data_IF_529929876264
#
_entry.id   IF_529929876264
#
_cell.length_a   1.000
_cell.length_b   1.000
_cell.length_c   1.000
_cell.angle_alpha   90.00
_cell.angle_beta   90.00
_cell.angle_gamma   90.00
#
_symmetry.space_group_name_H-M   'P 1'
#
loop_
_entity.id
_entity.type
_entity.pdbx_description
1 polymer ?
#
# COMPACT_ATOMS: atom_id res chain seq x y z
N UNK A 1 9.68 -13.73 10.42
CA UNK A 1 9.04 -13.05 9.35
C UNK A 1 9.87 -11.99 8.59
N UNK A 2 10.46 -12.26 7.48
CA UNK A 2 10.56 -10.93 6.58
C UNK A 2 9.79 -10.03 6.46
N UNK A 3 9.75 -8.76 6.65
CA UNK A 3 9.21 -7.84 6.62
C UNK A 3 9.65 -6.58 5.55
N UNK A 4 9.13 -6.67 4.46
CA UNK A 4 10.20 -5.30 3.89
C UNK A 4 9.67 -3.90 4.12
N UNK A 5 8.07 -3.54 4.78
CA UNK A 5 8.39 -2.38 5.36
C UNK A 5 6.80 -2.45 6.12
N UNK A 6 6.87 -1.72 7.24
CA UNK A 6 5.91 -1.84 8.18
C UNK A 6 5.01 -0.45 7.82
N UNK A 7 4.06 -0.57 7.92
CA UNK A 7 3.48 0.85 7.75
C UNK A 7 2.17 1.43 8.15
N UNK A 8 2.16 2.30 8.96
CA UNK A 8 1.27 2.78 9.81
C UNK A 8 -0.11 3.07 8.75
N UNK A 9 -1.22 2.66 8.74
CA UNK A 9 -2.36 3.34 7.99
C UNK A 9 -3.51 3.81 9.32
N UNK A 10 -3.72 5.29 8.07
CA UNK A 10 -4.75 6.17 8.81
C UNK A 10 -5.62 6.55 8.26
N UNK A 11 -6.76 6.94 8.53
CA UNK A 11 -7.72 7.84 7.39
C UNK A 11 -6.98 9.17 7.07
N UNK A 12 -7.15 9.43 5.83
CA UNK A 12 -7.31 11.18 5.71
C UNK A 12 -8.22 12.19 5.91
N UNK A 13 -7.39 13.21 6.14
CA UNK A 13 -8.26 14.43 6.85
C UNK A 13 -10.19 14.61 6.56
N UNK A 14 -10.03 14.32 5.54
CA UNK A 14 -11.64 14.13 5.00
C UNK A 14 -12.11 12.98 5.28
N UNK A 15 -11.25 11.55 6.10
CA UNK A 15 -11.91 10.78 6.48
C UNK A 15 -12.39 9.27 5.64
N UNK A 16 -11.35 9.71 4.13
CA UNK A 16 -11.28 8.75 3.17
C UNK A 16 -9.62 7.71 3.84
N UNK A 17 -9.55 6.91 2.48
CA UNK A 17 -8.34 6.25 2.98
C UNK A 17 -7.07 6.49 2.15
N UNK A 18 -6.13 6.91 2.47
CA UNK A 18 -4.77 6.76 1.67
C UNK A 18 -4.66 5.83 0.34
N UNK A 19 -5.60 6.24 -0.91
CA UNK A 19 -5.53 5.80 -2.03
C UNK A 19 -4.27 5.14 -2.42
N UNK A 20 -3.62 6.25 -2.65
CA UNK A 20 -2.13 6.47 -3.34
C UNK A 20 -1.04 5.34 -2.12
N UNK A 21 -1.07 5.60 -1.24
CA UNK A 21 -0.20 4.93 -0.33
C UNK A 21 -0.49 3.44 -0.31
N UNK A 22 -1.87 3.02 -0.27
CA UNK A 22 -2.61 1.76 -0.30
C UNK A 22 -1.77 1.13 -1.54
N UNK A 23 -2.23 1.74 -2.68
CA UNK A 23 -2.05 1.12 -4.07
C UNK A 23 -0.30 0.69 -4.53
N UNK A 24 0.12 1.68 -3.62
CA UNK A 24 1.86 1.67 -3.82
C UNK A 24 2.70 0.76 -2.92
N UNK A 25 2.04 0.72 -2.20
CA UNK A 25 2.27 -0.51 -0.72
C UNK A 25 2.01 -2.28 -1.17
N UNK A 26 0.77 -2.06 -1.79
CA UNK A 26 0.21 -3.02 -2.96
C UNK A 26 0.97 -3.48 -3.90
N UNK A 27 1.56 -2.81 -4.78
CA UNK A 27 2.65 -2.54 -5.95
C UNK A 27 3.77 -3.05 -5.58
N UNK A 28 4.36 -2.36 -4.34
CA UNK A 28 5.60 -3.00 -3.73
C UNK A 28 5.95 -4.17 -3.21
N UNK A 29 4.73 -4.87 -2.54
CA UNK A 29 4.48 -6.06 -2.20
C UNK A 29 5.04 -6.98 -3.13
N UNK A 30 4.73 -7.15 -4.68
CA UNK A 30 5.74 -7.80 -5.14
C UNK A 30 7.34 -8.08 -5.19
N UNK A 31 8.14 -7.17 -4.54
CA UNK A 31 8.96 -7.40 -3.68
C UNK A 31 9.17 -7.92 -2.20
N UNK A 32 8.52 -8.10 -1.59
CA UNK A 32 8.80 -8.30 -0.67
C UNK A 32 6.93 -8.07 0.36
N UNK A 33 6.76 -8.74 1.64
CA UNK A 33 6.19 -8.39 2.18
C UNK A 33 5.52 -7.48 2.90
N UNK A 34 4.53 -6.19 2.55
CA UNK A 34 4.24 -5.17 3.31
C UNK A 34 3.19 -5.41 4.14
N UNK A 35 3.63 -4.95 5.71
CA UNK A 35 2.66 -4.98 6.86
C UNK A 35 2.01 -3.45 6.78
N UNK A 36 0.57 -3.72 7.05
CA UNK A 36 0.11 -2.45 7.37
C UNK A 36 -0.51 -2.64 8.52
N UNK A 37 -0.57 -1.70 9.92
CA UNK A 37 -0.60 -1.61 10.44
C UNK A 37 -2.01 -0.30 10.97
N UNK A 38 -3.29 -0.97 11.08
CA UNK A 38 -4.20 -0.37 11.03
C UNK A 38 -4.98 0.84 12.62
N UNK A 39 -4.90 1.78 12.19
CA UNK A 39 -5.94 2.37 12.96
C UNK A 39 -7.00 3.18 12.67
N UNK A 40 -8.12 2.44 13.32
CA UNK A 40 -9.60 3.45 12.70
C UNK A 40 -9.98 2.54 11.14
N UNK A 41 -9.02 1.84 10.96
CA UNK A 41 -9.57 1.34 9.16
C UNK A 41 -9.78 -0.51 9.66
N UNK A 42 -10.67 -0.81 8.26
CA UNK A 42 -10.85 -2.11 8.96
C UNK A 42 -9.80 -2.83 7.44
N UNK A 43 -9.42 -4.15 7.76
CA UNK A 43 -9.03 -5.08 6.38
C UNK A 43 -10.12 -5.00 5.02
N UNK A 44 -11.38 -5.09 5.85
CA UNK A 44 -11.94 -5.20 4.37
C UNK A 44 -12.25 -4.05 3.40
N UNK A 45 -12.19 -2.18 4.23
CA UNK A 45 -12.25 -1.50 3.81
C UNK A 45 -11.09 -0.75 2.94
N UNK A 46 -9.75 -1.15 3.32
CA UNK A 46 -8.23 -1.88 2.11
C UNK A 46 -8.46 -2.45 1.54
N UNK A 47 -9.19 -3.81 1.62
CA UNK A 47 -9.85 -4.95 0.24
C UNK A 47 -10.24 -4.46 -0.64
N UNK A 48 -11.58 -3.61 -0.16
CA UNK A 48 -12.34 -3.05 -1.20
C UNK A 48 -11.85 -1.72 -1.87
N UNK A 49 -10.84 -1.20 -0.71
CA UNK A 49 -9.78 0.05 -1.86
C UNK A 49 -8.98 -0.80 -2.97
N UNK A 50 -8.43 -1.88 -2.84
CA UNK A 50 -7.79 -2.16 -3.55
C UNK A 50 -8.03 -3.42 -4.72
N UNK A 51 -9.22 -3.65 -4.84
CA UNK A 51 -10.08 -5.06 -5.30
C UNK A 51 -9.91 -4.67 -6.88
N UNK A 52 -10.18 -3.08 -6.99
CA UNK A 52 -9.92 -3.03 -8.82
C UNK A 52 -8.06 -3.56 -9.17
N UNK A 53 -7.25 -3.29 -8.53
CA UNK A 53 -5.81 -3.46 -8.71
C UNK A 53 -5.58 -4.71 -8.27
N UNK A 54 -6.21 -5.78 -7.22
CA UNK A 54 -5.85 -6.68 -7.34
C UNK A 54 -6.04 -7.50 -8.61
N UNK A 55 -6.87 -7.58 -9.29
CA UNK A 55 -7.18 -7.86 -10.52
C UNK A 55 -6.25 -7.90 -11.80
N UNK A 56 -5.40 -6.29 -11.84
CA UNK A 56 -4.65 -6.13 -12.76
C UNK A 56 -3.36 -7.12 -12.52
N UNK A 57 -3.08 -7.49 -11.08
CA UNK A 57 -1.49 -7.75 -11.02
C UNK A 57 -1.39 -9.17 -10.85
N UNK A 58 -0.01 -9.93 -10.61
CA UNK A 58 0.48 -11.35 -10.99
C UNK A 58 -0.07 -11.99 -9.53
N UNK A 59 -0.91 -13.09 -10.15
CA UNK A 59 -1.26 -13.93 -8.33
C UNK A 59 -0.15 -14.24 -7.61
N UNK A 60 0.89 -14.49 -7.85
CA UNK A 60 1.96 -15.04 -7.42
C UNK A 60 2.82 -14.15 -6.57
N UNK A 61 2.23 -12.48 -6.23
CA UNK A 61 2.99 -11.69 -5.30
C UNK A 61 2.79 -11.64 -3.60
N UNK A 62 3.57 -11.52 -2.92
CA UNK A 62 3.62 -11.80 -1.34
C UNK A 62 2.29 -11.03 -0.65
N UNK A 63 1.38 -10.15 -1.49
CA UNK A 63 1.00 -9.46 -1.13
C UNK A 63 0.84 -8.60 0.67
N UNK A 64 0.04 -8.19 0.72
CA UNK A 64 -0.58 -7.69 2.45
C UNK A 64 -0.70 -8.22 3.39
N UNK A 65 -0.19 -7.63 4.34
CA UNK A 65 -0.10 -8.14 5.70
C UNK A 65 -1.40 -7.28 6.64
N UNK A 66 -2.15 -7.58 7.38
CA UNK A 66 -2.96 -6.46 8.40
C UNK A 66 -2.24 -6.42 9.55
N UNK A 67 -2.42 -6.08 10.74
CA UNK A 67 -2.29 -5.53 11.57
C UNK A 67 -2.67 -4.74 12.41
N UNK A 68 -3.33 -4.80 13.35
CA UNK A 68 -4.50 -3.82 14.26
C UNK A 68 -3.48 -2.87 15.43
N UNK A 69 -3.37 -1.76 15.07
CA UNK A 69 -2.72 -1.31 16.06
C UNK A 69 -2.72 -1.38 17.36
N UNK A 70 -3.30 -1.80 18.25
CA UNK A 70 -3.50 -2.15 19.06
C UNK A 70 -3.36 -3.51 19.69
N UNK A 71 -2.62 -4.10 18.57
CA UNK A 71 -2.00 -5.39 18.71
C UNK A 71 -0.66 -5.33 19.73
N UNK A 72 0.04 -4.89 20.47
CA UNK A 72 1.03 -4.56 20.69
C UNK A 72 2.12 -5.76 20.57
N UNK A 73 1.51 -6.94 21.24
CA UNK A 73 2.65 -8.06 21.15
C UNK A 73 3.12 -8.43 19.73
N UNK A 74 2.30 -8.43 18.76
CA UNK A 74 2.46 -9.06 17.16
C UNK A 74 3.06 -7.54 16.89
N UNK A 75 2.77 -6.59 17.13
CA UNK A 75 3.65 -5.65 17.06
C UNK A 75 5.24 -5.28 17.12
N UNK A 76 5.36 -5.95 18.07
CA UNK A 76 6.92 -6.01 18.73
C UNK A 76 7.80 -6.96 17.66
N UNK A 77 7.10 -8.40 17.56
CA UNK A 77 7.32 -9.39 16.68
C UNK A 77 7.90 -8.60 15.11
N UNK A 78 6.88 -8.03 14.63
CA UNK A 78 6.18 -7.19 13.35
C UNK A 78 7.72 -6.14 13.14
N UNK A 79 8.22 -5.51 13.99
CA UNK A 79 8.73 -4.25 14.19
C UNK A 79 10.67 -5.02 14.21
N UNK A 80 10.63 -6.37 15.06
CA UNK A 80 11.60 -6.76 14.72
C UNK A 80 12.11 -7.37 13.18
N UNK A 81 11.09 -7.73 12.63
CA UNK A 81 11.31 -8.44 11.16
C UNK A 81 11.51 -7.30 10.29
N UNK A 82 10.94 -6.10 10.61
CA UNK A 82 10.81 -5.40 9.12
C UNK A 82 12.09 -3.80 8.58
N UNK A 83 12.03 -4.54 7.26
CA UNK A 83 13.53 -3.77 7.30
C UNK A 83 13.65 -2.24 7.38
N UNK A 84 12.02 -2.16 7.02
CA UNK A 84 12.05 -0.21 7.08
C UNK A 84 10.30 0.22 7.81
N UNK A 85 10.21 1.10 8.43
CA UNK A 85 9.30 1.39 9.44
C UNK A 85 9.06 3.20 9.26
N UNK A 86 7.48 2.98 9.08
CA UNK A 86 6.89 4.22 8.80
C UNK A 86 5.82 4.52 9.66
N UNK A 87 6.12 5.25 10.58
CA UNK A 87 4.96 5.46 11.61
C UNK A 87 4.77 7.15 11.97
N UNK A 88 3.76 7.42 12.44
CA UNK A 88 3.58 8.52 12.68
C UNK A 88 4.27 9.03 14.17
N UNK A 89 4.58 10.32 14.64
CA UNK A 89 5.13 10.62 15.74
C UNK A 89 4.11 10.37 17.07
N UNK A 90 2.73 10.90 17.26
CA UNK A 90 2.09 9.97 18.52
C UNK A 90 1.96 8.52 18.39
N UNK A 91 1.86 7.87 17.29
CA UNK A 91 2.45 6.26 17.26
C UNK A 91 4.01 6.04 17.43
N UNK A 92 4.83 6.48 16.88
CA UNK A 92 6.10 5.72 17.83
C UNK A 92 6.34 6.53 19.32
N UNK A 93 5.28 7.06 19.41
CA UNK A 93 5.33 7.50 21.37
C UNK A 93 4.24 6.50 21.78
N UNK A 94 3.30 6.23 21.35
CA UNK A 94 2.79 5.05 21.93
C UNK A 94 3.18 3.50 21.75
N UNK A 95 3.85 3.44 20.91
CA UNK A 95 4.36 2.01 20.48
C UNK A 95 6.28 1.72 20.87
N UNK A 96 6.35 2.84 21.53
CA UNK A 96 7.74 3.16 22.27
C UNK A 96 8.53 1.65 22.45
N UNK A 97 7.75 0.72 23.52
CA UNK A 97 7.70 -0.46 24.40
C UNK A 97 8.29 -1.55 22.97
N UNK A 98 6.94 -1.10 21.82
CA UNK A 98 7.42 -2.67 21.04
C UNK A 98 8.42 -1.73 19.80
N UNK A 99 8.97 -0.84 19.78
CA UNK A 99 9.72 -0.07 19.17
C UNK A 99 11.04 -0.80 19.17
N UNK A 100 11.38 -1.24 19.87
CA UNK A 100 12.29 -1.31 21.32
C UNK A 100 13.85 -1.26 20.37
N UNK A 101 14.94 -0.35 20.16
CA UNK A 101 15.72 -0.09 19.15
C UNK A 101 15.51 0.45 17.82
N UNK A 102 14.77 0.31 17.45
CA UNK A 102 14.22 0.43 15.71
C UNK A 102 13.81 2.44 15.70
N UNK A 103 14.50 2.57 14.82
CA UNK A 103 14.13 4.11 14.80
C UNK A 103 13.31 4.05 13.34
N UNK A 104 12.04 4.41 13.82
CA UNK A 104 11.02 4.60 12.40
C UNK A 104 11.74 5.75 11.66
N UNK A 105 11.90 5.08 10.41
CA UNK A 105 12.46 6.35 8.88
C UNK A 105 11.84 7.25 8.93
N UNK A 106 10.54 7.66 9.33
CA UNK A 106 9.53 8.88 9.25
C UNK A 106 8.02 8.43 9.22
N UNK A 107 7.61 9.80 9.02
CA UNK A 107 5.85 9.59 8.82
C UNK A 107 5.51 8.45 7.80
N UNK A 108 4.26 8.55 7.97
CA UNK A 108 3.51 7.18 7.08
C UNK A 108 3.54 7.88 4.93
N UNK A 109 3.43 8.78 5.26
CA UNK A 109 3.55 9.57 3.79
C UNK A 109 5.08 9.94 3.07
N UNK A 110 5.75 9.44 4.07
CA UNK A 110 7.09 9.63 3.61
C UNK A 110 7.68 8.05 2.91
N UNK A 111 6.93 6.84 3.55
CA UNK A 111 6.87 5.72 2.88
C UNK A 111 6.30 5.82 1.11
N UNK A 112 5.27 6.76 0.72
CA UNK A 112 5.06 7.01 -0.80
C UNK A 112 5.96 7.08 -1.63
N UNK A 113 7.20 7.80 -1.46
CA UNK A 113 8.31 7.98 -2.26
C UNK A 113 9.26 7.24 -2.17
N UNK A 114 8.87 6.08 -1.18
CA UNK A 114 9.97 4.75 -1.25
C UNK A 114 9.53 3.55 -2.07
N UNK A 115 8.17 3.36 -1.47
CA UNK A 115 7.51 2.93 -1.95
C UNK A 115 6.84 2.60 -4.06
N UNK A 116 7.15 3.55 -4.00
CA UNK A 116 6.81 4.63 -5.61
C UNK A 116 8.41 3.83 -6.18
N UNK A 117 9.45 4.11 -5.42
CA UNK A 117 11.06 3.58 -6.26
C UNK A 117 11.14 1.70 -6.10
N UNK A 118 10.19 1.18 -4.92
CA UNK A 118 9.92 -0.02 -5.55
C UNK A 118 9.37 -0.72 -6.07
N UNK A 119 8.05 -0.08 -5.90
CA UNK A 119 7.32 -0.24 -7.03
C UNK A 119 7.64 -0.26 -8.56
N UNK A 120 8.29 0.53 -8.53
CA UNK A 120 9.08 0.60 -10.09
C UNK A 120 9.26 -0.76 -10.83
N UNK A 121 8.22 -1.23 -12.15
CA UNK A 121 8.76 -1.95 -12.79
C UNK A 121 10.30 -1.95 -12.61
N UNK A 122 11.04 -3.42 -12.83
CA UNK A 122 12.44 -3.86 -12.68
C UNK A 122 12.65 -4.39 -14.56
N UNK A 123 12.12 -4.64 -15.27
CA UNK A 123 12.05 -5.59 -16.20
C UNK A 123 11.01 -5.19 -17.32
N UNK A 124 10.96 -5.16 -18.51
CA UNK A 124 10.44 -5.36 -19.66
C UNK A 124 9.00 -5.93 -19.79
N UNK A 125 9.72 -7.04 -19.10
CA UNK A 125 8.08 -7.69 -18.99
C UNK A 125 7.04 -7.33 -17.88
N UNK A 126 7.24 -6.10 -17.20
CA UNK A 126 6.45 -5.18 -16.00
C UNK A 126 6.07 -4.43 -16.98
N UNK A 127 6.35 -3.86 -17.65
CA UNK A 127 6.34 -2.94 -18.69
C UNK A 127 4.83 -3.37 -19.90
N UNK A 128 5.13 -4.78 -20.48
CA UNK A 128 4.18 -5.03 -21.09
C UNK A 128 2.56 -5.33 -20.53
N UNK A 129 2.75 -5.68 -18.95
CA UNK A 129 1.48 -5.46 -18.71
C UNK A 129 0.57 -4.43 -19.38
N UNK A 130 1.27 -3.44 -18.50
CA UNK A 130 0.68 -1.90 -19.14
C UNK A 130 0.28 -1.45 -20.59
N UNK A 131 0.86 -2.41 -21.65
CA UNK A 131 0.40 -1.91 -23.18
C UNK A 131 -0.87 -2.76 -23.29
N UNK A 132 -1.38 -3.86 -22.58
CA UNK A 132 -2.59 -4.84 -23.06
C UNK A 132 -3.79 -4.08 -21.95
N UNK A 133 -4.06 -2.75 -22.27
CA UNK A 133 -5.40 -1.63 -22.18
C UNK A 133 -5.71 -2.03 -23.59
N UNK A 134 -7.48 -2.57 -23.73
CA UNK A 134 -8.17 -2.39 -24.59
C UNK A 134 -7.81 -0.99 -25.16
N UNK A 135 -7.98 -0.13 -26.22
CA UNK A 135 -7.96 0.88 -27.02
C UNK A 135 -9.75 1.19 -26.82
N UNK A 136 -9.61 2.16 -25.86
CA UNK A 136 -11.22 3.00 -25.92
C UNK A 136 -11.26 3.35 -27.23
N UNK A 137 -12.66 2.76 -27.69
CA UNK A 137 -13.18 3.17 -28.94
C UNK A 137 -13.80 4.68 -28.74
N UNK A 138 -13.38 6.00 -29.38
CA UNK A 138 -13.62 7.31 -29.28
C UNK A 138 -14.03 7.03 -30.75
N UNK A 139 -15.17 6.54 -30.79
CA UNK A 139 -16.03 6.86 -32.39
C UNK A 139 -16.45 8.24 -32.48
N UNK A 140 -15.94 8.82 -33.55
CA UNK A 140 -16.23 10.45 -34.01
C UNK A 140 -18.05 10.65 -34.01
N UNK A 141 -18.24 11.72 -33.88
CA UNK A 141 -19.40 12.54 -34.03
C UNK A 141 -20.18 12.09 -35.39
N UNK A 142 -21.82 11.86 -35.29
CA UNK A 142 -22.82 11.89 -36.03
C UNK A 142 -23.31 12.80 -35.86
N UNK A 143 -23.76 14.27 -35.30
CA UNK A 143 -25.05 14.88 -35.38
C UNK A 143 -25.42 14.44 -36.60
N UNK A 144 -27.06 13.73 -36.44
CA UNK A 144 -27.41 14.34 -37.69
C UNK A 144 -29.25 14.85 -37.42
N UNK A 145 -29.27 15.72 -37.21
CA UNK A 145 -30.84 16.01 -37.51
C UNK A 145 -31.38 15.90 -38.88
N UNK A 146 -32.29 15.32 -38.51
CA UNK A 146 -33.79 15.29 -39.28
C UNK A 146 -35.06 15.18 -38.67
N UNK A 147 -35.89 16.48 -39.72
CA UNK A 147 -37.13 16.93 -39.50
C UNK A 147 -38.44 15.47 -39.30
#
# INVERSE_FOLDING_TARGET
>A
MHILALIEIRRDPDGGLPADLLRLAYRASRRGRILLVLHDVSAAEIDAELDALVREMPLDIPGLLYLRATDIGSLAEASSGASMIFVSNETQTYWRSALLGRRAMGEPDRASEVLCRIARPACLADLAVRTRRPRRNSGPGATSFHI
#
